data_IF_515380145357
#
_entry.id   IF_515380145357
#
_cell.length_a   1.000
_cell.length_b   1.000
_cell.length_c   1.000
_cell.angle_alpha   90.00
_cell.angle_beta   90.00
_cell.angle_gamma   90.00
#
_symmetry.space_group_name_H-M   'P 1'
#
loop_
_entity.id
_entity.type
_entity.pdbx_description
1 polymer ?
#
# COMPACT_ATOMS: atom_id res chain seq x y z
N UNK A 1 -3.56 -1.07 -10.99
CA UNK A 1 -2.90 -1.70 -11.34
C UNK A 1 -2.57 -3.08 -10.50
N UNK A 2 -2.59 -3.56 -9.43
CA UNK A 2 -2.87 -4.17 -8.41
C UNK A 2 -4.34 -5.12 -8.72
N UNK A 3 -5.72 -4.18 -8.52
CA UNK A 3 -6.94 -4.33 -9.45
C UNK A 3 -6.50 -5.68 -10.80
N UNK A 4 -5.59 -5.59 -11.74
CA UNK A 4 -5.75 -5.69 -12.61
C UNK A 4 -4.91 -7.57 -12.90
N UNK A 5 -4.05 -7.77 -11.82
CA UNK A 5 -3.48 -9.03 -11.50
C UNK A 5 -4.16 -9.65 -10.62
N UNK A 6 -4.97 -8.66 -9.81
CA UNK A 6 -5.59 -10.33 -9.08
C UNK A 6 -7.06 -10.28 -9.34
N UNK A 7 -7.82 -9.77 -10.65
CA UNK A 7 -8.11 -10.14 -11.19
C UNK A 7 -8.22 -11.34 -11.92
N UNK A 8 -6.91 -11.41 -12.93
CA UNK A 8 -6.25 -12.76 -13.29
C UNK A 8 -6.19 -13.51 -12.84
N UNK A 9 -6.18 -13.87 -11.01
CA UNK A 9 -5.97 -14.53 -10.28
C UNK A 9 -7.48 -15.22 -9.78
N UNK A 10 -8.45 -14.81 -10.18
CA UNK A 10 -9.53 -15.01 -10.15
C UNK A 10 -10.22 -14.86 -8.70
N UNK A 11 -10.25 -13.17 -8.27
CA UNK A 11 -9.86 -12.93 -6.32
C UNK A 11 -11.17 -11.65 -6.58
N UNK A 12 -12.00 -12.04 -5.86
CA UNK A 12 -12.95 -10.83 -5.53
C UNK A 12 -12.16 -9.63 -4.87
N UNK A 13 -12.57 -8.65 -5.18
CA UNK A 13 -12.08 -7.17 -5.04
C UNK A 13 -12.70 -6.26 -4.15
N UNK A 14 -12.12 -5.89 -3.10
CA UNK A 14 -12.84 -4.99 -1.87
C UNK A 14 -11.84 -3.78 -2.21
N UNK A 15 -12.13 -2.74 -1.49
CA UNK A 15 -11.53 -1.71 -1.52
C UNK A 15 -12.76 -0.61 -0.49
N UNK A 16 -11.38 0.32 0.45
CA UNK A 16 -11.88 1.68 0.97
C UNK A 16 -11.46 3.00 0.60
N UNK A 17 -11.59 3.56 0.46
CA UNK A 17 -11.46 5.22 -0.07
C UNK A 17 -12.41 6.30 0.36
N UNK A 18 -11.59 7.33 0.67
CA UNK A 18 -12.46 8.92 1.56
C UNK A 18 -13.83 8.66 0.63
N UNK A 19 -13.56 8.63 -0.74
CA UNK A 19 -14.53 8.97 -1.61
C UNK A 19 -15.06 7.75 -2.41
N UNK A 20 -16.04 6.84 -2.76
CA UNK A 20 -16.42 5.85 -3.65
C UNK A 20 -15.88 6.11 -4.84
N UNK A 21 -15.33 5.41 -5.53
CA UNK A 21 -14.91 5.58 -7.26
C UNK A 21 -16.07 5.72 -7.76
N UNK A 22 -15.83 6.35 -9.30
CA UNK A 22 -17.29 6.18 -10.10
C UNK A 22 -17.82 4.68 -10.59
N UNK A 23 -18.18 4.30 -10.95
CA UNK A 23 -18.82 3.08 -11.40
C UNK A 23 -17.65 2.06 -12.75
N UNK A 24 -17.30 3.34 -13.70
CA UNK A 24 -16.37 2.90 -14.63
C UNK A 24 -15.14 2.71 -14.02
N UNK A 25 -14.71 3.20 -12.82
CA UNK A 25 -13.28 2.83 -12.32
C UNK A 25 -13.36 2.32 -10.97
N UNK A 26 -14.73 1.84 -10.64
CA UNK A 26 -15.15 0.48 -9.32
C UNK A 26 -15.25 -0.53 -10.29
N UNK A 27 -15.45 -0.74 -11.49
CA UNK A 27 -15.70 -2.18 -12.09
C UNK A 27 -15.84 -3.21 -11.51
N UNK A 28 -16.88 -3.15 -10.51
CA UNK A 28 -17.66 -3.93 -9.84
C UNK A 28 -17.04 -4.58 -8.29
N UNK A 29 -15.67 -3.64 -8.09
CA UNK A 29 -15.42 -4.05 -6.87
C UNK A 29 -16.00 -3.75 -5.80
N UNK A 30 -16.17 -4.55 -4.98
CA UNK A 30 -17.25 -4.13 -3.24
C UNK A 30 -16.15 -2.89 -2.57
N UNK A 31 -17.23 -1.83 -2.40
CA UNK A 31 -16.90 -0.43 -1.75
C UNK A 31 -16.76 -0.62 -0.24
N UNK A 32 -16.29 0.26 0.60
CA UNK A 32 -16.42 -0.68 2.15
C UNK A 32 -16.61 1.54 2.38
N UNK A 33 -17.64 1.71 3.37
CA UNK A 33 -17.17 3.14 3.74
C UNK A 33 -16.13 3.33 4.67
N UNK A 34 -15.89 2.36 5.46
CA UNK A 34 -14.63 2.28 6.85
C UNK A 34 -13.95 1.66 6.43
N UNK A 35 -12.48 1.40 6.84
CA UNK A 35 -11.48 0.78 6.59
C UNK A 35 -11.78 -0.33 7.39
N UNK A 36 -12.81 -0.67 8.54
CA UNK A 36 -12.50 -1.39 9.62
C UNK A 36 -13.39 -2.10 9.01
N UNK A 37 -14.53 -1.87 7.92
CA UNK A 37 -15.68 -2.91 7.80
C UNK A 37 -15.27 -3.65 6.19
N UNK A 38 -14.12 -3.43 5.82
CA UNK A 38 -13.04 -3.83 4.95
C UNK A 38 -12.19 -4.81 5.39
N UNK A 39 -11.94 -4.64 6.59
CA UNK A 39 -10.69 -5.87 7.06
C UNK A 39 -11.21 -7.22 8.05
N UNK A 40 -12.80 -7.61 8.16
CA UNK A 40 -12.84 -8.11 8.38
C UNK A 40 -13.91 -8.96 6.65
N UNK A 41 -13.78 -8.18 6.18
CA UNK A 41 -14.39 -8.79 4.62
C UNK A 41 -13.60 -9.66 3.93
N UNK A 42 -12.14 -9.16 4.08
CA UNK A 42 -10.54 -9.72 3.03
C UNK A 42 -9.96 -10.79 3.57
N UNK A 43 -9.31 -11.40 3.06
CA UNK A 43 -8.28 -12.56 3.12
C UNK A 43 -6.88 -11.87 3.05
N UNK A 44 -6.76 -10.76 2.32
CA UNK A 44 -5.65 -10.23 1.72
C UNK A 44 -5.93 -8.81 1.45
N UNK A 45 -4.95 -8.10 2.71
CA UNK A 45 -5.09 -6.50 2.75
C UNK A 45 -3.90 -5.60 2.06
N UNK A 46 -4.32 -5.09 0.97
CA UNK A 46 -2.75 -4.06 0.57
C UNK A 46 -3.43 -2.83 0.81
N UNK A 47 -2.52 -1.95 0.99
CA UNK A 47 -1.97 -0.86 1.50
C UNK A 47 -1.76 0.06 0.38
N UNK A 48 -2.17 1.16 -0.34
CA UNK A 48 -1.92 2.19 -1.44
C UNK A 48 -2.34 3.06 -1.00
N UNK A 49 -2.75 3.72 -0.10
CA UNK A 49 -2.64 5.21 0.31
C UNK A 49 -1.96 6.15 0.67
N UNK A 50 -1.62 7.24 0.38
CA UNK A 50 -0.78 8.38 1.11
C UNK A 50 -0.06 8.40 2.62
N UNK A 51 1.10 8.62 2.75
CA UNK A 51 1.38 9.10 4.14
C UNK A 51 0.88 9.79 4.62
N UNK A 52 -0.22 10.19 5.35
CA UNK A 52 0.11 11.59 5.89
C UNK A 52 -0.48 11.47 7.22
N UNK A 53 -0.53 12.44 8.20
CA UNK A 53 -0.78 12.66 9.84
C UNK A 53 -2.27 11.93 10.23
N UNK A 54 -3.41 11.92 9.39
CA UNK A 54 -4.30 11.24 9.22
C UNK A 54 -4.46 9.15 8.84
N UNK A 55 -3.09 9.16 8.20
CA UNK A 55 -2.93 8.08 8.24
C UNK A 55 -1.38 7.12 8.51
N UNK A 56 -0.90 7.69 9.56
CA UNK A 56 0.02 7.22 10.57
C UNK A 56 -0.48 6.14 11.04
N UNK A 57 0.15 5.29 11.18
CA UNK A 57 0.04 3.60 11.98
C UNK A 57 -1.95 3.67 11.43
N UNK A 58 -2.12 3.16 10.16
CA UNK A 58 -3.39 3.48 10.18
C UNK A 58 -3.57 1.92 10.13
N UNK A 59 -2.72 1.22 10.12
CA UNK A 59 -2.97 -0.56 10.29
C UNK A 59 -2.21 -0.35 12.05
N UNK A 60 -2.89 -0.17 13.26
CA UNK A 60 -2.55 -0.54 14.46
C UNK A 60 -2.84 -1.81 14.69
N UNK A 61 -2.85 -2.19 16.23
CA UNK A 61 -3.17 -3.42 16.60
C UNK A 61 -4.57 -3.83 17.17
N UNK A 62 -4.98 -2.97 16.92
CA UNK A 62 -6.48 -2.76 16.73
C UNK A 62 -7.12 -3.43 15.57
N UNK A 63 -6.49 -2.76 14.45
CA UNK A 63 -6.96 -2.88 13.29
C UNK A 63 -6.15 -4.31 12.74
N UNK A 64 -5.40 -4.01 12.90
CA UNK A 64 -5.01 -5.79 12.77
C UNK A 64 -5.60 -6.73 13.46
N UNK A 65 -5.94 -6.76 14.29
CA UNK A 65 -6.76 -7.92 14.91
C UNK A 65 -8.17 -7.55 14.60
N UNK A 66 -9.09 -6.96 14.00
CA UNK A 66 -10.20 -7.05 12.57
C UNK A 66 -10.23 -7.66 11.70
N UNK A 67 -8.40 -7.62 11.25
CA UNK A 67 -8.27 -8.62 9.73
C UNK A 67 -8.69 -10.29 10.00
N UNK A 68 -9.41 -10.89 9.31
CA UNK A 68 -9.39 -12.45 9.59
C UNK A 68 -8.07 -13.41 10.06
N UNK A 69 -8.51 -14.22 10.60
CA UNK A 69 -7.16 -14.98 11.69
C UNK A 69 -6.89 -15.72 10.51
N UNK A 70 -5.47 -15.87 10.10
CA UNK A 70 -4.66 -16.36 8.70
C UNK A 70 -5.00 -15.33 7.37
N UNK A 71 -5.24 -14.01 7.70
CA UNK A 71 -5.25 -12.72 6.55
C UNK A 71 -3.61 -13.05 6.34
N UNK A 72 -3.41 -12.08 4.77
CA UNK A 72 -1.86 -11.47 4.66
C UNK A 72 -2.72 -10.02 4.70
N UNK A 73 -0.54 -9.57 5.13
CA UNK A 73 -0.81 -7.93 4.91
C UNK A 73 0.36 -7.77 3.76
N UNK A 74 -0.10 -6.90 3.16
CA UNK A 74 1.03 -6.21 1.87
C UNK A 74 0.78 -4.59 2.17
N UNK A 75 2.41 -4.03 2.13
CA UNK A 75 2.67 -2.77 2.05
C UNK A 75 3.80 -2.27 0.94
N UNK A 76 3.30 -1.43 -0.12
CA UNK A 76 3.78 -1.19 -1.06
C UNK A 76 4.07 0.87 -1.62
N UNK A 77 2.81 1.02 -0.01
CA UNK A 77 2.96 2.39 -0.25
C UNK A 77 4.10 3.07 0.67
N UNK A 78 4.00 3.41 2.38
CA UNK A 78 4.74 3.78 2.63
C UNK A 78 4.33 3.56 4.52
N UNK A 79 5.87 2.63 4.77
CA UNK A 79 5.86 2.09 6.02
C UNK A 79 5.40 2.62 7.26
N UNK A 80 5.26 4.31 7.27
CA UNK A 80 4.62 4.74 8.96
C UNK A 80 2.96 4.06 8.44
N UNK A 81 2.77 3.57 7.78
CA UNK A 81 1.12 3.16 7.95
C UNK A 81 0.70 2.03 8.75
N UNK A 82 1.60 1.83 8.81
CA UNK A 82 1.79 0.01 9.93
C UNK A 82 2.60 0.75 11.12
N UNK A 83 1.70 -0.13 12.05
CA UNK A 83 2.53 0.01 13.40
C UNK A 83 3.44 -1.49 13.26
N UNK A 84 4.64 -0.96 13.38
CA UNK A 84 5.53 -2.14 12.90
C UNK A 84 5.79 -3.56 13.94
N UNK A 85 5.20 -2.79 15.21
CA UNK A 85 5.41 -3.84 16.17
C UNK A 85 4.44 -4.29 16.40
N UNK A 86 3.35 -4.11 16.41
CA UNK A 86 2.22 -4.83 15.99
C UNK A 86 1.62 -6.08 15.09
N UNK A 87 2.46 -5.29 13.76
CA UNK A 87 2.58 -6.19 12.88
C UNK A 87 3.15 -7.45 13.16
N UNK A 88 4.48 -7.21 13.98
CA UNK A 88 5.76 -7.99 14.36
C UNK A 88 4.59 -9.68 14.85
N UNK A 89 3.79 -8.57 16.16
CA UNK A 89 3.41 -9.32 17.17
C UNK A 89 2.16 -10.20 16.30
N UNK A 90 1.60 -9.30 15.40
CA UNK A 90 0.77 -10.14 14.88
C UNK A 90 0.68 -12.03 14.33
N UNK A 91 2.21 -11.94 13.92
CA UNK A 91 2.57 -12.60 12.79
C UNK A 91 2.97 -14.17 13.75
N UNK A 92 4.08 -13.77 14.49
CA UNK A 92 4.68 -14.37 15.56
C UNK A 92 3.63 -15.31 16.33
N UNK A 93 1.87 -14.49 16.52
CA UNK A 93 0.99 -15.04 17.30
C UNK A 93 0.32 -16.36 16.63
N UNK A 94 0.56 -16.12 15.03
CA UNK A 94 -0.28 -16.47 13.90
C UNK A 94 -1.62 -15.72 13.41
N UNK A 95 -1.98 -14.93 14.00
CA UNK A 95 -2.92 -14.10 13.78
C UNK A 95 -2.78 -13.97 11.99
N UNK A 96 -1.93 -13.21 12.06
CA UNK A 96 -1.33 -13.37 10.50
C UNK A 96 -0.89 -14.20 9.65
N UNK A 97 -1.36 -15.12 8.42
CA UNK A 97 -0.76 -15.70 7.71
C UNK A 97 0.83 -15.47 7.30
N UNK A 98 0.95 -14.43 6.74
CA UNK A 98 1.88 -13.35 6.08
C UNK A 98 1.89 -11.83 5.92
N UNK A 99 3.38 -11.92 5.65
CA UNK A 99 2.97 -10.24 5.11
C UNK A 99 4.39 -10.24 4.45
N UNK A 100 3.90 -9.15 3.17
CA UNK A 100 4.84 -9.02 2.18
C UNK A 100 4.95 -7.33 1.94
N UNK A 101 6.40 -6.94 1.93
CA UNK A 101 6.50 -5.44 2.59
C UNK A 101 7.64 -4.87 1.59
N UNK A 102 7.19 -3.93 0.84
CA UNK A 102 8.28 -2.88 -0.14
C UNK A 102 8.95 -1.80 0.61
N UNK A 103 8.05 -1.73 1.93
CA UNK A 103 8.52 -0.18 2.87
C UNK A 103 8.48 -0.90 4.19
N UNK A 104 9.07 0.08 5.26
CA UNK A 104 9.54 0.34 6.48
C UNK A 104 9.46 1.44 6.82
N UNK A 105 9.29 2.14 8.50
CA UNK A 105 8.88 2.87 8.79
C UNK A 105 11.03 3.47 9.09
N UNK A 106 11.82 2.82 9.19
CA UNK A 106 12.77 3.40 9.15
C UNK A 106 13.58 2.64 7.85
N UNK A 107 14.10 3.57 7.00
CA UNK A 107 14.70 3.14 5.58
C UNK A 107 15.75 4.24 5.56
N UNK A 108 17.19 3.69 4.76
CA UNK A 108 17.27 2.55 4.59
C UNK A 108 17.88 1.15 5.95
N UNK A 109 17.68 -0.04 5.99
CA UNK A 109 18.05 -0.64 6.58
C UNK A 109 16.84 -1.55 7.44
N UNK A 110 15.80 -1.06 7.01
CA UNK A 110 14.09 -2.00 7.84
C UNK A 110 14.23 -2.12 9.29
N UNK A 111 13.16 -3.10 9.83
CA UNK A 111 13.39 -3.97 11.11
C UNK A 111 14.29 -5.02 10.57
N UNK A 112 15.19 -5.15 11.72
CA UNK A 112 15.92 -6.51 11.67
C UNK A 112 14.72 -7.58 12.36
N UNK A 113 14.02 -6.88 13.15
CA UNK A 113 12.84 -8.58 13.72
C UNK A 113 12.12 -9.11 12.67
N UNK A 114 11.63 -7.85 11.67
CA UNK A 114 11.29 -8.58 10.53
C UNK A 114 11.80 -9.24 9.73
N UNK A 115 13.01 -9.57 9.35
CA UNK A 115 13.98 -10.72 8.65
C UNK A 115 14.17 -11.75 9.57
N UNK A 116 13.68 -11.87 10.67
CA UNK A 116 13.83 -13.13 11.41
C UNK A 116 13.15 -14.18 11.31
N UNK A 117 11.52 -13.09 10.58
CA UNK A 117 9.90 -14.33 10.10
C UNK A 117 10.00 -14.65 9.19
N UNK A 118 9.78 -15.99 9.14
CA UNK A 118 10.12 -17.04 7.98
C UNK A 118 8.65 -16.80 7.07
N UNK A 119 7.74 -15.85 7.84
CA UNK A 119 6.45 -15.70 7.13
C UNK A 119 6.88 -14.09 6.62
N UNK A 120 7.26 -13.69 6.67
CA UNK A 120 7.72 -12.07 5.56
C UNK A 120 8.91 -12.34 4.11
N UNK A 121 7.60 -11.84 3.67
CA UNK A 121 8.84 -11.42 2.45
C UNK A 121 9.06 -9.17 2.05
N UNK A 122 10.46 -9.42 1.66
CA UNK A 122 10.73 -8.02 2.36
C UNK A 122 11.67 -7.68 0.96
N UNK A 123 11.22 -6.27 0.53
CA UNK A 123 12.10 -6.12 -0.89
C UNK A 123 12.58 -4.52 -0.07
N UNK A 124 13.78 -3.82 -0.61
CA UNK A 124 14.39 -3.11 -0.23
C UNK A 124 13.67 -1.24 -0.94
N UNK A 125 11.95 -1.41 -1.06
CA UNK A 125 12.06 0.20 -1.72
C UNK A 125 12.22 -0.10 -3.32
N UNK A 126 11.59 -1.42 -4.39
CA UNK A 126 11.88 -1.46 -5.68
C UNK A 126 10.82 -1.03 -6.02
N UNK A 127 9.49 -1.17 -5.27
CA UNK A 127 8.65 -1.09 -6.19
C UNK A 127 8.33 -0.26 -7.77
N UNK A 128 8.95 0.68 -7.89
CA UNK A 128 8.97 1.71 -8.85
C UNK A 128 10.47 1.33 -10.20
N UNK A 129 11.29 0.51 -9.49
CA UNK A 129 12.81 -0.29 -9.92
C UNK A 129 12.93 -1.01 -11.28
N UNK A 130 11.98 -0.30 -12.29
CA UNK A 130 12.30 -0.68 -13.70
C UNK A 130 12.76 0.50 -14.87
N UNK A 131 13.85 0.28 -15.06
CA UNK A 131 14.11 1.16 -16.60
C UNK A 131 13.60 1.97 -17.00
N UNK A 132 11.96 1.64 -17.70
CA UNK A 132 10.63 2.33 -18.13
C UNK A 132 10.12 2.90 -17.40
N UNK A 133 10.13 2.70 -15.82
CA UNK A 133 9.32 3.33 -15.19
C UNK A 133 10.32 4.72 -14.29
N UNK A 134 11.64 4.49 -14.22
CA UNK A 134 12.47 5.25 -14.21
C UNK A 134 12.66 6.39 -14.92
N UNK A 135 12.81 5.77 -16.49
CA UNK A 135 12.80 6.73 -17.47
C UNK A 135 11.45 7.54 -17.42
N UNK A 136 10.51 7.11 -16.99
CA UNK A 136 8.97 7.43 -17.61
C UNK A 136 8.82 8.42 -16.20
N UNK A 137 9.32 8.71 -15.22
CA UNK A 137 9.35 9.39 -14.21
C UNK A 137 10.47 10.53 -14.15
N UNK A 138 11.66 10.28 -14.89
CA UNK A 138 12.74 11.81 -15.36
C UNK A 138 12.00 12.15 -16.89
N UNK A 139 11.41 12.06 -17.47
CA UNK A 139 10.78 12.68 -18.57
C UNK A 139 9.63 13.60 -17.72
N UNK A 140 9.02 13.20 -17.09
CA UNK A 140 7.64 13.47 -16.43
C UNK A 140 8.32 14.78 -15.72
N UNK A 141 9.45 14.65 -15.16
CA UNK A 141 9.91 15.58 -14.22
C UNK A 141 10.72 16.74 -15.36
N UNK A 142 11.44 16.16 -16.47
CA UNK A 142 11.73 17.25 -17.59
C UNK A 142 10.80 18.25 -18.21
N UNK A 143 9.35 17.31 -18.53
CA UNK A 143 8.03 18.40 -18.99
C UNK A 143 7.65 19.13 -18.20
N UNK A 144 8.04 18.87 -16.88
CA UNK A 144 7.02 19.91 -15.36
C UNK A 144 8.05 21.32 -15.98
N UNK A 145 9.15 21.18 -15.82
CA UNK A 145 10.47 22.48 -16.14
C UNK A 145 9.91 22.38 -17.56
N UNK A 146 9.70 22.10 -18.46
CA UNK A 146 9.42 23.03 -19.98
C UNK A 146 9.12 23.61 -19.86
N UNK A 147 7.68 23.29 -18.86
CA UNK A 147 6.28 24.02 -19.15
C UNK A 147 6.68 25.25 -18.23
N UNK A 148 7.11 24.96 -16.86
CA UNK A 148 7.66 25.75 -15.68
C UNK A 148 8.75 27.09 -16.42
N UNK A 149 9.39 26.96 -17.36
CA UNK A 149 10.23 27.81 -18.00
C UNK A 149 9.44 28.66 -19.49
N UNK A 150 8.54 27.75 -19.97
CA UNK A 150 7.47 28.48 -20.78
C UNK A 150 6.41 29.31 -20.40
N UNK A 151 6.13 29.85 -18.80
CA UNK A 151 5.39 30.44 -18.65
C UNK A 151 4.19 29.98 -18.14
N UNK A 152 3.77 28.46 -18.63
CA UNK A 152 3.11 27.31 -18.41
C UNK A 152 2.76 26.61 -16.81
N UNK A 153 1.76 26.02 -16.75
CA UNK A 153 1.55 25.57 -15.41
C UNK A 153 1.63 24.13 -15.68
N UNK A 154 2.87 23.89 -14.59
CA UNK A 154 3.14 22.14 -14.77
C UNK A 154 2.03 21.36 -14.24
N UNK A 155 2.00 20.12 -15.17
CA UNK A 155 1.31 19.31 -14.93
C UNK A 155 1.00 18.60 -13.22
N UNK A 156 2.10 18.33 -12.86
CA UNK A 156 2.22 17.78 -11.60
C UNK A 156 2.73 18.62 -10.17
N UNK A 157 2.15 19.70 -10.13
CA UNK A 157 2.05 20.85 -9.52
C UNK A 157 1.43 20.31 -8.01
N UNK A 158 1.58 20.41 -6.81
CA UNK A 158 1.14 20.22 -5.76
C UNK A 158 0.33 21.03 -5.19
N UNK A 159 0.78 22.30 -4.87
CA UNK A 159 -0.36 23.41 -4.23
C UNK A 159 -0.02 24.48 -5.17
#
# INVERSE_FOLDING_TARGET
>A
AVRKIVTGLGMEIHYSNRRRLPAETEDGSIYHDTVEDLLGAVDIVSLNCPSTPETLNLMDARRIGLMKPGAILVNTARGNLIDEAALIDALKRGHLFAAGLDVFKTEPGGNPDLAKLDNVFLLPHIGSATRETRNAMGFRALDNLDAFFAGQTPRDRLV
#
